data_IF_156779388365
#
_entry.id   IF_156779388365
#
_cell.length_a   1.000
_cell.length_b   1.000
_cell.length_c   1.000
_cell.angle_alpha   90.00
_cell.angle_beta   90.00
_cell.angle_gamma   90.00
#
_symmetry.space_group_name_H-M   'P 1'
#
loop_
_entity.id
_entity.type
_entity.pdbx_description
1 polymer ?
#
# COMPACT_ATOMS: atom_id res chain seq x y z
N UNK A 1 -6.76 28.48 11.66
CA UNK A 1 -7.13 27.24 10.64
C UNK A 1 -7.00 25.79 10.88
N UNK A 2 -7.89 24.94 11.32
CA UNK A 2 -7.36 23.30 11.16
C UNK A 2 -7.72 22.48 9.80
N UNK A 3 -6.45 22.27 9.05
CA UNK A 3 -6.77 21.68 8.02
C UNK A 3 -6.18 20.01 8.20
N UNK A 4 -6.39 19.29 6.95
CA UNK A 4 -6.06 18.25 7.03
C UNK A 4 -5.19 18.09 5.02
N UNK A 5 -4.01 17.02 5.25
CA UNK A 5 -3.31 17.21 4.02
C UNK A 5 -3.37 15.83 2.94
N UNK A 6 -3.57 16.29 2.51
CA UNK A 6 -4.13 14.74 1.64
C UNK A 6 -3.02 14.88 0.15
N UNK A 7 -2.13 14.28 0.09
CA UNK A 7 -0.65 13.87 -0.80
C UNK A 7 -0.60 12.71 -1.59
N UNK A 8 0.25 12.75 -2.51
CA UNK A 8 0.67 11.58 -3.08
C UNK A 8 -0.31 11.54 -4.57
N UNK A 9 -0.66 10.05 -4.95
CA UNK A 9 -1.41 9.84 -6.35
C UNK A 9 -2.75 9.97 -6.09
N UNK A 10 -3.49 11.23 -5.88
CA UNK A 10 -4.65 11.40 -5.75
C UNK A 10 -5.14 12.43 -6.94
N UNK A 11 -5.78 12.70 -7.55
CA UNK A 11 -6.11 14.17 -8.49
C UNK A 11 -5.99 15.48 -8.05
N UNK A 12 -5.87 15.44 -6.62
CA UNK A 12 -5.65 17.02 -6.17
C UNK A 12 -5.11 16.63 -4.89
N UNK A 13 -3.50 16.68 -5.04
CA UNK A 13 -3.39 16.35 -4.03
C UNK A 13 -3.02 18.04 -3.09
N UNK A 14 -4.04 18.72 -1.99
CA UNK A 14 -4.06 19.48 -1.46
C UNK A 14 -4.00 19.58 -0.02
N UNK A 15 -4.43 20.96 0.76
CA UNK A 15 -4.47 20.66 2.39
C UNK A 15 -5.90 21.42 1.96
N UNK A 16 -7.52 20.32 2.64
CA UNK A 16 -8.56 20.74 2.75
C UNK A 16 -8.73 20.89 3.67
N UNK A 17 -10.32 21.76 4.85
CA UNK A 17 -10.33 22.68 5.84
C UNK A 17 -10.63 21.36 6.37
N UNK A 18 -10.51 21.17 8.22
CA UNK A 18 -11.02 20.34 8.59
C UNK A 18 -12.38 19.92 8.92
N UNK A 19 -13.43 19.57 8.57
CA UNK A 19 -14.94 19.12 9.02
C UNK A 19 -15.28 18.47 9.95
N UNK A 20 -15.76 18.73 11.49
CA UNK A 20 -16.14 17.97 12.02
C UNK A 20 -17.30 16.93 11.63
N UNK A 21 -18.17 16.98 10.97
CA UNK A 21 -19.29 16.73 10.65
C UNK A 21 -19.04 15.56 9.18
N UNK A 22 -17.51 15.97 9.11
CA UNK A 22 -17.32 14.98 7.95
C UNK A 22 -16.02 14.98 8.06
N UNK A 23 -15.25 14.23 8.72
CA UNK A 23 -13.46 13.99 9.50
C UNK A 23 -13.37 12.39 8.73
N UNK A 24 -14.22 11.97 8.34
CA UNK A 24 -13.98 10.67 7.39
C UNK A 24 -12.90 10.57 6.97
N UNK A 25 -11.77 9.99 6.74
CA UNK A 25 -10.70 9.60 5.52
C UNK A 25 -11.47 9.37 4.34
N UNK A 26 -12.29 8.70 4.19
CA UNK A 26 -13.34 8.67 2.82
C UNK A 26 -13.63 9.57 1.96
N UNK A 27 -13.91 10.60 3.32
CA UNK A 27 -15.13 11.80 2.64
C UNK A 27 -13.23 12.78 1.97
N UNK A 28 -11.91 13.20 2.39
CA UNK A 28 -11.00 13.82 2.29
C UNK A 28 -10.56 13.33 0.55
N UNK A 29 -9.91 11.70 0.91
CA UNK A 29 -9.81 11.00 -0.52
C UNK A 29 -10.87 11.15 -1.45
N UNK A 30 -12.18 11.20 -1.20
CA UNK A 30 -12.97 11.93 -2.67
C UNK A 30 -12.99 13.69 -2.78
N UNK A 31 -12.83 14.13 -1.99
CA UNK A 31 -12.42 15.75 -2.14
C UNK A 31 -11.26 15.99 -3.07
N UNK A 32 -10.16 14.62 -2.57
CA UNK A 32 -8.90 15.25 -3.44
C UNK A 32 -9.30 14.46 -4.94
N UNK A 33 -10.58 14.19 -5.38
CA UNK A 33 -10.75 13.53 -6.52
C UNK A 33 -10.82 12.09 -6.38
N UNK A 34 -10.16 11.49 -5.12
CA UNK A 34 -10.05 9.88 -5.67
C UNK A 34 -8.22 9.30 -5.65
N UNK A 35 -8.30 8.26 -5.39
CA UNK A 35 -6.81 7.35 -6.16
C UNK A 35 -6.56 8.06 -7.45
N UNK A 36 -5.54 7.78 -7.88
CA UNK A 36 -5.40 7.87 -10.02
C UNK A 36 -5.24 6.23 -10.31
N UNK A 37 -4.85 6.18 -11.20
CA UNK A 37 -4.64 4.84 -11.94
C UNK A 37 -3.81 4.50 -11.28
N UNK A 38 -2.38 4.91 -10.97
CA UNK A 38 -1.13 5.05 -10.49
C UNK A 38 -0.84 4.68 -9.34
N UNK A 39 -1.72 5.38 -8.27
CA UNK A 39 -2.21 4.90 -6.75
C UNK A 39 -2.07 3.63 -6.18
N UNK A 40 -1.14 2.98 -5.49
CA UNK A 40 -1.63 1.88 -4.73
C UNK A 40 -2.82 2.71 -3.30
N UNK A 41 -3.88 2.24 -3.57
CA UNK A 41 -5.05 1.96 -2.47
C UNK A 41 -4.29 1.49 -1.61
N UNK A 42 -3.69 0.27 -1.72
CA UNK A 42 -4.02 -0.99 -0.41
C UNK A 42 -2.85 -0.39 0.44
N UNK A 43 -1.89 0.49 -0.09
CA UNK A 43 -0.63 0.65 0.64
C UNK A 43 -0.97 2.06 1.50
N UNK A 44 -2.12 2.81 1.75
CA UNK A 44 -2.70 3.98 1.88
C UNK A 44 -1.83 4.24 3.28
N UNK A 45 -1.58 5.23 3.88
CA UNK A 45 -1.32 5.63 5.40
C UNK A 45 -1.76 6.68 5.74
N UNK A 46 -2.11 6.80 6.67
CA UNK A 46 -2.01 8.41 7.69
C UNK A 46 -1.40 8.65 8.41
N UNK A 47 -0.87 9.93 8.47
CA UNK A 47 0.23 9.94 9.31
C UNK A 47 -0.10 11.29 10.48
N UNK A 48 -0.27 11.20 11.47
CA UNK A 48 -0.89 11.77 12.38
C UNK A 48 -0.35 12.97 13.08
N UNK A 49 -0.60 14.14 13.52
CA UNK A 49 -0.23 15.21 13.88
C UNK A 49 0.92 15.17 15.47
N UNK A 50 0.67 13.81 15.84
CA UNK A 50 1.35 13.52 17.05
C UNK A 50 2.92 12.40 16.36
N UNK A 51 2.91 12.46 15.26
CA UNK A 51 4.07 12.16 14.30
C UNK A 51 3.91 10.43 14.49
N UNK A 52 2.48 9.36 15.20
CA UNK A 52 2.44 8.47 14.82
C UNK A 52 1.79 7.77 13.09
N UNK A 53 1.99 6.64 12.72
CA UNK A 53 1.55 6.38 11.24
C UNK A 53 0.46 5.06 11.62
N UNK A 54 -0.43 5.00 10.96
CA UNK A 54 -1.84 4.26 10.94
C UNK A 54 -2.01 4.08 9.30
N UNK A 55 -1.72 2.69 8.96
CA UNK A 55 -1.44 2.14 8.20
C UNK A 55 -3.26 1.37 7.50
N UNK A 56 -3.04 1.21 6.31
CA UNK A 56 -4.31 0.38 5.72
C UNK A 56 -3.82 -1.10 5.78
N UNK A 57 -2.32 -1.52 6.11
CA UNK A 57 -1.77 -3.02 6.23
C UNK A 57 -2.08 -3.07 7.07
N UNK A 58 -2.13 -2.13 8.28
CA UNK A 58 -2.35 -2.63 9.78
C UNK A 58 -3.85 -3.37 9.84
N UNK A 59 -4.33 -3.18 9.19
CA UNK A 59 -5.64 -3.56 9.12
C UNK A 59 -6.21 -4.71 8.00
N UNK A 60 -6.21 -5.88 9.03
CA UNK A 60 -6.31 -7.67 8.57
C UNK A 60 -7.95 -7.68 8.72
N UNK A 61 -9.03 -8.23 7.72
CA UNK A 61 -9.61 -8.53 7.61
C UNK A 61 -10.78 -7.43 8.42
N UNK A 62 -10.65 -6.13 8.28
CA UNK A 62 -11.51 -4.92 9.39
C UNK A 62 -11.45 -5.03 10.54
N UNK A 63 -10.02 -5.48 10.94
CA UNK A 63 -9.75 -5.71 12.08
C UNK A 63 -8.37 -4.79 12.08
N UNK A 64 -8.44 -3.92 13.21
CA UNK A 64 -7.22 -3.03 13.62
C UNK A 64 -7.18 -2.84 14.93
N UNK A 65 -5.93 -2.60 15.53
CA UNK A 65 -5.63 -2.53 17.15
C UNK A 65 -5.30 -1.09 16.91
N UNK A 66 -6.62 -0.87 17.96
CA UNK A 66 -6.73 0.76 18.28
C UNK A 66 -5.80 1.35 19.90
N UNK A 67 -5.09 2.38 19.83
CA UNK A 67 -4.04 2.86 20.60
C UNK A 67 -4.63 3.26 22.17
N UNK A 68 -5.59 4.47 21.21
CA UNK A 68 -6.43 4.98 22.24
C UNK A 68 -7.09 4.01 22.93
N UNK A 69 -7.95 2.84 22.68
CA UNK A 69 -8.78 2.68 22.87
C UNK A 69 -8.61 0.90 23.77
N UNK A 70 -7.07 0.58 23.17
CA UNK A 70 -6.62 -0.53 23.62
C UNK A 70 -6.88 -1.93 23.76
N UNK A 71 -7.49 -1.73 22.56
CA UNK A 71 -8.59 -3.39 22.26
C UNK A 71 -8.75 -2.98 20.56
N UNK A 72 -8.91 -4.14 20.28
CA UNK A 72 -9.52 -4.77 18.85
C UNK A 72 -10.95 -4.14 18.16
N UNK A 73 -10.51 -2.80 17.37
CA UNK A 73 -11.80 -2.35 16.08
C UNK A 73 -11.96 -3.03 14.96
N UNK A 74 -13.44 -3.22 15.17
CA UNK A 74 -13.92 -3.82 13.51
C UNK A 74 -13.77 -2.43 12.90
N UNK A 75 -13.23 -1.95 11.53
CA UNK A 75 -13.75 -1.12 10.90
C UNK A 75 -12.98 -0.84 9.31
N UNK A 76 -13.60 0.01 8.74
CA UNK A 76 -13.15 -0.18 7.56
C UNK A 76 -11.98 1.50 7.98
N UNK A 77 -10.41 1.09 7.06
CA UNK A 77 -9.47 2.18 6.99
C UNK A 77 -10.05 3.65 6.34
N UNK A 78 -11.13 3.24 5.72
CA UNK A 78 -11.75 4.45 4.76
C UNK A 78 -13.02 5.08 5.75
N UNK A 79 -12.81 4.65 6.73
CA UNK A 79 -14.38 5.24 8.47
C UNK A 79 -13.13 5.63 8.92
N UNK A 80 -11.69 5.44 9.08
CA UNK A 80 -11.16 6.03 9.88
C UNK A 80 -11.10 7.68 10.64
N UNK A 81 -11.43 8.56 11.42
CA UNK A 81 -11.51 9.77 12.06
C UNK A 81 -10.28 10.65 11.40
N UNK A 82 -10.23 11.76 10.51
CA UNK A 82 -9.02 12.23 10.48
C UNK A 82 -9.07 13.53 11.27
N UNK A 83 -7.90 13.75 12.54
CA UNK A 83 -8.02 14.74 12.94
C UNK A 83 -7.07 16.57 12.31
N UNK A 84 -7.22 17.33 12.98
CA UNK A 84 -6.59 18.81 12.43
C UNK A 84 -5.30 18.22 12.56
N UNK A 85 -4.55 18.47 11.57
CA UNK A 85 -2.98 18.34 10.95
C UNK A 85 -2.37 16.88 10.42
N UNK A 86 -3.18 15.72 10.66
CA UNK A 86 -3.54 15.11 10.24
C UNK A 86 -3.52 14.63 8.48
N UNK A 87 -2.14 13.80 7.79
CA UNK A 87 -1.86 13.35 6.42
C UNK A 87 -2.12 12.37 5.81
N UNK A 88 -3.10 12.53 5.15
CA UNK A 88 -3.31 11.62 4.54
C UNK A 88 -2.16 11.12 3.13
N UNK A 89 -1.61 9.84 3.02
CA UNK A 89 -1.06 9.87 1.99
C UNK A 89 -0.97 8.18 1.09
N UNK A 90 -0.87 8.72 0.10
CA UNK A 90 -1.41 7.82 -1.18
C UNK A 90 -0.12 7.47 -1.86
N UNK A 91 0.14 6.35 -1.85
CA UNK A 91 1.45 6.25 -2.30
C UNK A 91 1.27 5.66 -4.00
N UNK A 92 2.40 5.58 -4.72
CA UNK A 92 2.57 5.36 -6.44
C UNK A 92 2.61 3.54 -6.00
N UNK A 93 1.80 2.55 -6.82
CA UNK A 93 2.15 1.37 -7.54
C UNK A 93 3.85 1.65 -7.95
N UNK A 94 4.25 0.41 -7.23
CA UNK A 94 5.55 -0.26 -7.81
C UNK A 94 5.49 -0.87 -8.47
N UNK A 95 5.10 -1.25 -9.54
CA UNK A 95 4.70 -2.27 -10.59
C UNK A 95 6.86 -3.24 -10.44
N UNK A 96 6.36 -4.33 -9.81
CA UNK A 96 7.87 -4.85 -9.45
C UNK A 96 7.75 -6.06 -10.42
N UNK A 97 7.81 -5.27 -11.86
CA UNK A 97 8.60 -6.52 -13.07
C UNK A 97 9.79 -7.34 -12.45
N UNK A 98 9.61 -8.78 -11.41
CA UNK A 98 10.61 -9.09 -10.89
C UNK A 98 10.61 -10.53 -11.42
N UNK A 99 9.37 -10.90 -12.08
CA UNK A 99 8.67 -12.21 -12.15
C UNK A 99 9.64 -12.74 -13.28
N UNK A 100 10.32 -11.67 -14.66
CA UNK A 100 10.68 -12.35 -15.81
C UNK A 100 12.22 -12.43 -15.21
N UNK A 101 13.09 -12.44 -13.66
CA UNK A 101 14.60 -13.20 -13.99
C UNK A 101 14.52 -14.01 -13.86
N UNK A 102 13.07 -14.69 -12.25
CA UNK A 102 13.15 -15.72 -11.96
C UNK A 102 12.85 -17.42 -13.09
N UNK A 103 11.99 -16.74 -14.26
CA UNK A 103 12.12 -18.28 -15.31
C UNK A 103 13.58 -17.93 -15.90
N UNK A 104 14.15 -16.78 -15.94
CA UNK A 104 15.26 -17.34 -16.65
C UNK A 104 16.44 -18.16 -16.11
N UNK A 105 16.34 -18.02 -14.67
CA UNK A 105 17.25 -19.02 -14.05
C UNK A 105 17.18 -20.39 -13.84
N UNK A 106 15.31 -20.56 -14.14
CA UNK A 106 15.28 -22.22 -14.10
C UNK A 106 15.73 -22.35 -15.55
N UNK A 107 15.22 -22.19 -16.57
CA UNK A 107 15.34 -22.66 -18.09
C UNK A 107 17.06 -22.90 -18.24
N UNK A 108 17.77 -21.88 -17.56
CA UNK A 108 19.34 -22.12 -17.62
C UNK A 108 20.00 -23.42 -16.90
N UNK A 109 19.32 -23.64 -15.42
CA UNK A 109 19.91 -24.82 -14.19
C UNK A 109 18.95 -26.41 -15.06
N UNK A 110 17.64 -25.82 -16.37
CA UNK A 110 17.57 -27.08 -17.04
C UNK A 110 18.39 -27.33 -17.86
N UNK A 111 19.28 -26.65 -18.52
CA UNK A 111 19.84 -26.37 -19.76
C UNK A 111 21.19 -27.66 -19.18
N UNK A 112 21.61 -26.79 -18.16
CA UNK A 112 22.68 -27.13 -17.53
C UNK A 112 22.55 -28.75 -17.31
N UNK A 113 21.14 -29.53 -16.34
CA UNK A 113 20.60 -30.45 -16.23
C UNK A 113 20.80 -31.55 -17.47
N UNK A 114 20.20 -31.16 -18.84
CA UNK A 114 20.62 -31.85 -20.10
C UNK A 114 21.62 -32.01 -20.76
N UNK A 115 22.79 -30.88 -20.32
CA UNK A 115 23.86 -31.42 -20.93
C UNK A 115 25.05 -32.17 -20.15
N UNK A 116 24.75 -32.26 -18.49
CA UNK A 116 25.07 -32.82 -17.81
C UNK A 116 24.77 -34.29 -18.27
N UNK A 117 23.26 -34.58 -18.20
CA UNK A 117 22.92 -35.97 -18.43
C UNK A 117 23.00 -36.76 -20.08
N UNK A 118 23.11 -35.27 -20.90
CA UNK A 118 23.46 -35.63 -22.29
C UNK A 118 25.15 -36.67 -22.14
N UNK A 119 26.34 -36.07 -21.59
CA UNK A 119 27.16 -36.09 -21.55
C UNK A 119 27.81 -37.59 -20.94
N UNK A 120 27.35 -38.18 -19.70
CA UNK A 120 27.15 -38.50 -19.14
C UNK A 120 26.86 -40.32 -19.94
N UNK A 121 25.63 -39.87 -20.83
CA UNK A 121 24.68 -41.12 -21.90
C UNK A 121 25.88 -40.91 -22.59
N UNK A 122 26.69 -40.12 -23.26
CA UNK A 122 27.29 -40.97 -24.50
C UNK A 122 29.24 -41.18 -23.74
N UNK A 123 29.39 -40.61 -22.56
CA UNK A 123 30.80 -41.27 -22.14
C UNK A 123 30.73 -42.73 -21.72
N UNK A 124 29.11 -43.49 -21.51
CA UNK A 124 28.93 -44.73 -21.22
C UNK A 124 29.14 -45.72 -22.44
N UNK A 125 29.26 -45.31 -23.49
CA UNK A 125 29.02 -46.19 -24.78
C UNK A 125 30.60 -46.40 -25.61
#
# INVERSE_FOLDING_TARGET
PSVVNVMGQVYNPISFVHQPEASDLGTYLKKAGGPTNDADESEMYVIKADGTVFSRQQTSFGLHWSDDARSWTFGSFTASTLEPGDTLVVPQKIERIAWMREVKDITTILANIALTAGTVLIGLR
#
